data_IF_076721961111
#
_entry.id   IF_076721961111
#
_cell.length_a   1.000
_cell.length_b   1.000
_cell.length_c   1.000
_cell.angle_alpha   90.00
_cell.angle_beta   90.00
_cell.angle_gamma   90.00
#
_symmetry.space_group_name_H-M   'P 1'
#
loop_
_entity.id
_entity.type
_entity.pdbx_description
1 polymer ?
#
# COMPACT_ATOMS: atom_id res chain seq x y z
N UNK A 1 21.31 0.90 -30.92
CA UNK A 1 21.27 2.20 -30.01
C UNK A 1 19.27 2.38 -29.70
N UNK A 2 18.98 2.45 -28.34
CA UNK A 2 17.38 2.29 -27.87
C UNK A 2 16.88 3.34 -28.80
N UNK A 3 15.69 2.92 -29.15
CA UNK A 3 14.79 4.16 -30.03
C UNK A 3 13.77 4.70 -28.79
N UNK A 4 13.61 5.74 -28.84
CA UNK A 4 12.80 6.94 -28.54
C UNK A 4 11.76 6.07 -27.46
N UNK A 5 11.19 5.29 -28.91
CA UNK A 5 9.48 4.78 -28.24
C UNK A 5 9.71 3.56 -27.59
N UNK A 6 10.94 2.60 -27.75
CA UNK A 6 11.06 1.82 -26.70
C UNK A 6 11.73 1.90 -25.60
N UNK A 7 12.18 3.32 -25.39
CA UNK A 7 12.35 4.02 -23.96
C UNK A 7 10.78 4.35 -23.21
N UNK A 8 10.15 4.99 -24.01
CA UNK A 8 8.84 5.03 -23.53
C UNK A 8 8.31 3.74 -22.51
N UNK A 9 8.44 3.23 -24.05
CA UNK A 9 7.66 1.50 -23.54
C UNK A 9 8.05 0.86 -22.31
N UNK A 10 9.41 0.98 -22.18
CA UNK A 10 9.93 0.55 -21.02
C UNK A 10 9.59 1.52 -19.71
N UNK A 11 9.60 2.61 -19.86
CA UNK A 11 9.47 3.25 -18.63
C UNK A 11 7.67 3.32 -18.35
N UNK A 12 6.83 3.19 -19.22
CA UNK A 12 5.78 2.87 -18.71
C UNK A 12 4.85 1.61 -18.00
N UNK A 13 6.05 0.44 -18.07
CA UNK A 13 5.78 -0.57 -17.81
C UNK A 13 6.60 -0.73 -16.39
N UNK A 14 8.09 0.08 -16.58
CA UNK A 14 8.52 0.28 -14.78
C UNK A 14 7.30 1.16 -13.57
N UNK A 15 7.05 1.87 -14.62
CA UNK A 15 6.11 3.06 -13.58
C UNK A 15 4.77 2.17 -13.44
N UNK A 16 3.94 1.12 -14.25
CA UNK A 16 3.08 0.18 -13.86
C UNK A 16 3.76 -0.95 -12.80
N UNK A 17 4.63 -1.77 -12.69
CA UNK A 17 5.27 -2.62 -11.50
C UNK A 17 5.36 -1.76 -10.80
N UNK A 18 5.76 -0.53 -10.38
CA UNK A 18 5.89 0.54 -9.38
C UNK A 18 4.38 0.38 -8.15
N UNK A 19 3.49 0.97 -9.49
CA UNK A 19 1.83 0.97 -9.24
C UNK A 19 1.43 -0.58 -8.24
N UNK A 20 1.78 -1.19 -9.19
CA UNK A 20 1.53 -2.28 -8.49
C UNK A 20 1.55 -2.64 -7.34
N UNK A 21 3.39 -2.80 -7.09
CA UNK A 21 3.86 -2.85 -5.93
C UNK A 21 3.43 -2.06 -4.69
N UNK A 22 3.09 -0.44 -4.82
CA UNK A 22 2.19 0.04 -3.94
C UNK A 22 0.84 -0.27 -3.54
N UNK A 23 0.21 -1.11 -4.59
CA UNK A 23 -1.39 -1.13 -4.54
C UNK A 23 -0.88 -2.75 -3.69
N UNK A 24 0.08 -3.49 -3.75
CA UNK A 24 0.21 -4.14 -3.03
C UNK A 24 0.66 -4.39 -1.63
N UNK A 25 1.63 -2.78 -1.35
CA UNK A 25 1.39 -2.83 0.05
C UNK A 25 0.17 -2.12 0.90
N UNK A 26 -1.19 -1.53 -0.27
CA UNK A 26 -1.89 -0.96 0.60
C UNK A 26 -2.56 -2.52 0.71
N UNK A 27 -2.68 -3.58 -0.27
CA UNK A 27 -3.25 -4.67 -0.12
C UNK A 27 -3.22 -5.33 1.48
N UNK A 28 -1.77 -5.46 1.68
CA UNK A 28 -1.37 -6.50 2.60
C UNK A 28 -1.75 -5.48 3.84
N UNK A 29 -1.71 -4.04 4.13
CA UNK A 29 -2.44 -3.34 5.28
C UNK A 29 -3.57 -3.63 5.29
N UNK A 30 -4.30 -3.75 4.54
CA UNK A 30 -6.02 -3.80 4.14
C UNK A 30 -6.13 -5.68 5.06
N UNK A 31 -5.44 -6.12 4.22
CA UNK A 31 -5.68 -7.62 5.00
C UNK A 31 -5.40 -7.61 6.19
N UNK A 32 -3.98 -7.06 6.30
CA UNK A 32 -3.83 -7.18 8.18
C UNK A 32 -5.22 -6.85 8.81
N UNK A 33 -5.41 -5.35 8.66
CA UNK A 33 -6.62 -4.69 9.14
C UNK A 33 -8.21 -5.30 9.34
N UNK A 34 -8.09 -6.13 8.35
CA UNK A 34 -9.36 -7.29 7.67
C UNK A 34 -9.50 -8.07 8.69
N UNK A 35 -8.29 -8.74 9.21
CA UNK A 35 -7.98 -9.91 9.65
C UNK A 35 -8.14 -9.50 11.60
N UNK A 36 -8.05 -8.69 12.05
CA UNK A 36 -7.46 -8.10 12.60
C UNK A 36 -9.26 -7.86 13.37
N UNK A 37 -9.90 -6.98 12.83
CA UNK A 37 -11.33 -7.06 12.86
C UNK A 37 -11.88 -7.62 12.84
N UNK A 38 -11.96 -8.71 12.07
CA UNK A 38 -12.72 -10.54 12.27
C UNK A 38 -12.42 -10.98 13.39
N UNK A 39 -10.87 -11.06 13.65
CA UNK A 39 -10.54 -11.43 14.72
C UNK A 39 -11.63 -11.21 15.98
N UNK A 40 -11.46 -10.14 16.00
CA UNK A 40 -12.19 -9.11 16.92
C UNK A 40 -14.01 -9.15 17.27
N UNK A 41 -14.24 -9.69 15.88
CA UNK A 41 -15.26 -9.96 16.03
C UNK A 41 -15.76 -11.23 16.50
N UNK A 42 -15.08 -12.11 16.30
CA UNK A 42 -15.12 -13.74 16.94
C UNK A 42 -14.91 -13.85 18.51
N UNK A 43 -13.84 -13.06 18.96
CA UNK A 43 -13.22 -13.32 20.40
C UNK A 43 -14.40 -12.53 20.92
N UNK A 44 -15.59 -11.46 20.44
CA UNK A 44 -16.52 -11.09 21.59
C UNK A 44 -17.29 -11.72 21.97
N UNK A 45 -17.87 -12.14 23.10
CA UNK A 45 -19.00 -12.32 23.71
C UNK A 45 -20.06 -12.11 23.21
N UNK A 46 -20.95 -12.96 22.42
CA UNK A 46 -22.07 -13.24 21.49
C UNK A 46 -23.29 -13.00 23.15
N UNK A 47 -23.44 -11.33 23.46
CA UNK A 47 -24.32 -11.31 24.32
C UNK A 47 -25.64 -11.63 23.74
N UNK A 48 -26.37 -12.55 24.37
CA UNK A 48 -27.57 -13.40 24.20
C UNK A 48 -29.19 -12.73 23.89
N UNK A 49 -29.36 -12.46 22.83
CA UNK A 49 -30.93 -12.55 21.79
C UNK A 49 -31.29 -11.16 22.48
N UNK A 50 -31.07 -10.19 22.89
CA UNK A 50 -31.79 -8.87 23.39
C UNK A 50 -31.92 -7.63 23.38
N UNK A 51 -31.07 -7.66 21.91
CA UNK A 51 -30.18 -6.07 21.64
C UNK A 51 -30.27 -5.70 20.29
N UNK A 52 -30.77 -6.40 19.49
CA UNK A 52 -30.76 -5.94 18.00
C UNK A 52 -30.66 -4.90 17.19
N UNK A 53 -29.78 -3.68 18.19
CA UNK A 53 -30.23 -2.26 17.36
C UNK A 53 -28.18 -1.53 18.05
N UNK A 54 -27.57 -2.69 18.69
CA UNK A 54 -26.43 -1.91 19.29
C UNK A 54 -24.75 -2.12 18.15
N UNK A 55 -24.74 -2.20 17.04
CA UNK A 55 -23.62 -1.83 16.16
C UNK A 55 -22.79 -0.56 17.00
N UNK A 56 -22.19 -1.15 18.15
CA UNK A 56 -21.40 -0.22 18.70
C UNK A 56 -19.85 -1.10 19.15
N UNK A 57 -18.96 -0.74 17.94
CA UNK A 57 -17.81 -1.34 18.63
C UNK A 57 -17.50 -0.33 19.85
N UNK A 58 -17.24 -1.34 20.69
CA UNK A 58 -16.99 -0.42 22.11
C UNK A 58 -15.33 -0.22 22.43
N UNK A 59 -15.18 0.26 23.50
CA UNK A 59 -13.56 0.65 24.12
C UNK A 59 -12.82 -0.96 24.23
N UNK A 60 -13.32 -1.66 24.62
CA UNK A 60 -13.05 -2.87 25.18
C UNK A 60 -12.54 -3.87 23.43
N UNK A 61 -13.46 -3.64 22.56
CA UNK A 61 -13.75 -4.11 21.17
C UNK A 61 -12.17 -3.27 20.76
N UNK A 62 -12.21 -2.19 20.50
CA UNK A 62 -11.06 -1.19 19.99
C UNK A 62 -9.82 -1.67 20.97
N UNK A 63 -9.55 -1.92 22.05
CA UNK A 63 -8.24 -2.62 22.84
C UNK A 63 -7.88 -3.90 22.14
N UNK A 64 -9.07 -4.35 22.52
CA UNK A 64 -8.85 -6.20 21.33
C UNK A 64 -8.18 -6.10 20.36
N UNK A 65 -9.02 -5.24 19.53
CA UNK A 65 -8.47 -5.09 17.97
C UNK A 65 -6.93 -4.25 17.49
N UNK A 66 -6.46 -3.23 18.69
CA UNK A 66 -5.41 -3.29 18.55
C UNK A 66 -4.49 -4.04 19.33
N UNK A 67 -4.49 -4.85 19.84
CA UNK A 67 -3.68 -6.16 20.47
C UNK A 67 -3.72 -7.04 19.33
N UNK A 68 -4.49 -7.38 19.03
CA UNK A 68 -4.58 -8.76 17.17
C UNK A 68 -3.71 -7.67 16.15
N UNK A 69 -3.94 -6.56 16.00
CA UNK A 69 -3.20 -5.88 15.22
C UNK A 69 -1.75 -5.63 15.17
N UNK A 70 -1.01 -5.59 16.45
CA UNK A 70 -0.07 -5.36 17.02
C UNK A 70 0.62 -6.78 16.66
N UNK A 71 -0.09 -7.80 17.06
CA UNK A 71 0.55 -9.06 16.94
C UNK A 71 0.50 -9.81 15.35
N UNK A 72 -0.57 -9.08 14.78
CA UNK A 72 -0.32 -8.98 13.13
C UNK A 72 0.88 -8.22 12.27
N UNK A 73 0.90 -7.22 12.77
CA UNK A 73 2.15 -6.29 12.64
C UNK A 73 3.22 -6.93 12.74
N UNK A 74 3.78 -7.47 13.78
CA UNK A 74 4.97 -8.67 14.05
C UNK A 74 5.45 -9.29 12.72
N UNK A 75 4.10 -9.96 12.78
CA UNK A 75 4.03 -11.04 11.20
C UNK A 75 4.45 -10.08 9.87
N UNK A 76 3.16 -9.27 9.84
CA UNK A 76 3.61 -8.94 8.45
C UNK A 76 4.49 -7.67 7.70
N UNK A 77 5.46 -7.13 9.19
CA UNK A 77 6.69 -6.14 8.80
C UNK A 77 7.27 -6.53 7.97
N UNK A 78 7.85 -7.86 7.87
CA UNK A 78 8.76 -8.16 7.01
C UNK A 78 8.52 -8.22 5.51
N UNK A 79 7.09 -8.47 5.49
CA UNK A 79 6.93 -8.50 3.94
C UNK A 79 6.26 -6.66 3.61
N UNK A 80 6.03 -5.95 4.36
CA UNK A 80 6.02 -5.07 4.14
C UNK A 80 6.82 -4.17 3.79
N UNK A 81 8.14 -4.08 4.64
CA UNK A 81 9.33 -3.87 4.62
C UNK A 81 10.25 -4.36 3.32
N UNK A 82 10.01 -5.31 3.06
CA UNK A 82 10.52 -5.93 1.73
C UNK A 82 10.14 -5.09 0.56
N UNK A 83 8.42 -4.69 0.36
CA UNK A 83 7.64 -4.36 -0.68
C UNK A 83 8.07 -2.69 -0.45
N UNK A 84 8.29 -2.14 0.08
CA UNK A 84 8.72 -1.11 0.33
C UNK A 84 10.05 -0.95 -0.24
N UNK A 85 11.03 -1.42 -0.01
CA UNK A 85 12.70 -1.46 -0.49
C UNK A 85 12.47 -2.01 -1.95
N UNK A 86 11.09 -3.17 -2.19
CA UNK A 86 11.08 -3.18 -3.82
C UNK A 86 10.98 -1.63 -4.34
N UNK A 87 10.05 -0.95 -3.64
CA UNK A 87 9.42 0.05 -4.58
C UNK A 87 10.30 1.30 -4.67
N UNK A 88 11.00 1.29 -3.48
CA UNK A 88 12.37 2.40 -3.42
C UNK A 88 13.65 2.38 -4.29
N UNK A 89 13.79 0.59 -4.59
CA UNK A 89 13.92 0.14 -6.02
C UNK A 89 13.71 0.76 -7.22
N UNK A 90 12.54 0.46 -7.27
CA UNK A 90 12.14 1.08 -8.99
C UNK A 90 11.79 1.97 -9.18
N UNK A 91 11.52 2.81 -7.96
CA UNK A 91 11.40 4.46 -8.04
C UNK A 91 13.18 5.04 -8.64
N UNK A 92 14.29 4.50 -7.77
CA UNK A 92 15.80 4.95 -8.17
C UNK A 92 15.45 5.13 -9.40
N UNK A 93 15.24 3.48 -9.86
CA UNK A 93 15.69 3.06 -11.37
C UNK A 93 14.75 3.56 -12.23
N UNK A 94 13.84 4.08 -12.46
CA UNK A 94 12.48 4.84 -13.06
C UNK A 94 13.57 5.96 -13.57
N UNK A 95 13.69 6.88 -12.41
CA UNK A 95 14.68 8.28 -12.01
C UNK A 95 15.86 8.26 -12.89
N UNK A 96 16.92 7.58 -12.80
CA UNK A 96 18.00 7.10 -13.10
C UNK A 96 17.68 7.12 -14.60
N UNK A 97 16.68 6.13 -15.43
CA UNK A 97 16.51 6.23 -16.86
C UNK A 97 16.02 7.39 -17.20
N UNK A 98 15.11 8.47 -16.75
CA UNK A 98 14.46 9.52 -16.93
C UNK A 98 15.89 10.82 -17.03
N UNK A 99 16.79 10.41 -16.52
CA UNK A 99 17.60 11.20 -16.03
C UNK A 99 18.34 10.85 -17.29
N UNK A 100 18.86 9.67 -16.97
CA UNK A 100 19.88 9.02 -18.62
C UNK A 100 19.61 9.52 -19.90
N UNK A 101 18.32 9.54 -20.56
CA UNK A 101 17.70 9.60 -21.60
C UNK A 101 16.61 10.64 -21.75
N UNK A 102 17.31 12.27 -21.23
CA UNK A 102 15.94 13.10 -20.99
C UNK A 102 14.75 13.21 -21.20
N UNK A 103 14.44 11.95 -21.06
CA UNK A 103 12.40 11.32 -20.54
C UNK A 103 12.27 12.50 -19.74
N UNK A 104 10.83 13.24 -20.03
CA UNK A 104 10.76 13.63 -18.90
C UNK A 104 11.57 14.95 -17.99
N UNK A 105 11.91 15.75 -18.92
CA UNK A 105 12.64 17.87 -18.26
C UNK A 105 11.21 18.23 -18.02
N UNK A 106 10.91 18.63 -16.83
CA UNK A 106 9.67 19.52 -16.66
C UNK A 106 9.45 20.04 -17.88
N UNK A 107 8.09 20.12 -18.83
CA UNK A 107 7.33 20.56 -19.97
C UNK A 107 8.43 22.70 -19.45
N UNK A 108 8.57 23.56 -20.16
CA UNK A 108 9.08 24.51 -20.29
C UNK A 108 8.04 25.10 -19.81
N UNK A 109 7.28 25.83 -18.81
CA UNK A 109 6.54 26.82 -18.45
C UNK A 109 6.36 27.88 -19.20
N UNK A 110 6.08 28.15 -20.21
CA UNK A 110 5.53 29.18 -21.11
C UNK A 110 4.76 30.01 -20.09
N UNK A 111 5.45 30.42 -19.43
CA UNK A 111 4.88 32.47 -18.94
C UNK A 111 4.18 33.02 -19.95
N UNK A 112 2.71 33.02 -20.39
CA UNK A 112 2.38 34.17 -20.73
C UNK A 112 2.16 35.58 -20.60
N UNK A 113 3.17 36.62 -20.63
CA UNK A 113 2.68 38.26 -20.28
C UNK A 113 0.90 38.68 -20.79
#
# INVERSE_FOLDING_TARGET
MMTRDTLRAALMRMEEALAETRRNITGVERRMRNRAEGETIRRRPKARHYHRRMSRWTGADEAEYQRILEVLAGVTFAELARLDRKAERQDRAIEALRRKYGVNAPRPRIVVD
#
